data_IF_493866137782
#
_entry.id   IF_493866137782
#
_cell.length_a   1.000
_cell.length_b   1.000
_cell.length_c   1.000
_cell.angle_alpha   90.00
_cell.angle_beta   90.00
_cell.angle_gamma   90.00
#
_symmetry.space_group_name_H-M   'P 1'
#
loop_
_entity.id
_entity.type
_entity.pdbx_description
1 polymer ?
#
# COMPACT_ATOMS: atom_id res chain seq x y z
N UNK A 1 -3.96 -9.51 -28.09
CA UNK A 1 -3.11 -7.84 -28.26
C UNK A 1 -2.26 -7.81 -27.65
N UNK A 2 -0.88 -7.75 -27.61
CA UNK A 2 0.24 -7.25 -27.06
C UNK A 2 0.09 -6.91 -25.53
N UNK A 3 0.69 -7.14 -24.32
CA UNK A 3 0.65 -6.13 -23.38
C UNK A 3 1.89 -5.48 -23.63
N UNK A 4 1.58 -3.48 -23.57
CA UNK A 4 2.20 -3.18 -23.93
C UNK A 4 3.81 -3.45 -23.23
N UNK A 5 4.76 -3.27 -23.52
CA UNK A 5 6.24 -3.68 -22.91
C UNK A 5 6.56 -2.57 -21.52
N UNK A 6 6.13 -2.82 -20.65
CA UNK A 6 6.16 -1.81 -19.45
C UNK A 6 7.48 -1.25 -19.22
N UNK A 7 7.82 -0.51 -20.29
CA UNK A 7 9.36 -0.27 -20.45
C UNK A 7 10.20 0.48 -19.64
N UNK A 8 11.06 0.02 -18.69
CA UNK A 8 11.98 0.25 -18.15
C UNK A 8 12.10 1.55 -17.56
N UNK A 9 11.17 1.87 -16.69
CA UNK A 9 11.06 3.18 -15.84
C UNK A 9 10.89 2.54 -14.45
N UNK A 10 12.01 3.16 -13.61
CA UNK A 10 13.05 2.95 -12.22
C UNK A 10 13.10 1.60 -12.13
N UNK A 11 14.21 0.96 -12.85
CA UNK A 11 14.86 0.07 -11.96
C UNK A 11 16.05 0.66 -11.24
N UNK A 12 15.20 0.63 -9.68
CA UNK A 12 15.69 0.41 -8.44
C UNK A 12 15.81 -1.08 -7.96
N UNK A 13 16.02 -1.54 -9.17
CA UNK A 13 16.34 -3.49 -8.30
C UNK A 13 17.67 -2.71 -7.88
N UNK A 14 17.72 -3.90 -7.26
CA UNK A 14 18.76 -4.17 -5.80
C UNK A 14 20.24 -4.24 -6.94
N UNK A 15 20.67 -4.17 -7.95
CA UNK A 15 21.17 -4.75 -9.09
C UNK A 15 22.41 -3.67 -9.15
N UNK A 16 22.91 -2.18 -8.64
CA UNK A 16 23.87 -1.13 -9.27
C UNK A 16 24.99 -0.55 -8.15
N UNK A 17 24.30 -0.77 -7.10
CA UNK A 17 25.07 0.00 -6.13
C UNK A 17 25.43 -0.64 -4.98
N UNK A 18 26.67 -0.33 -4.29
CA UNK A 18 26.69 -0.92 -2.67
C UNK A 18 25.49 -1.17 -1.53
N UNK A 19 24.24 -0.73 -1.65
CA UNK A 19 23.18 -0.41 -1.38
C UNK A 19 22.27 -1.68 -1.58
N UNK A 20 22.16 -1.92 -2.40
CA UNK A 20 21.76 -3.24 -3.05
C UNK A 20 22.44 -4.50 -2.39
N UNK A 21 23.74 -4.65 -2.55
CA UNK A 21 24.28 -5.78 -1.66
C UNK A 21 24.11 -6.16 -0.04
N UNK A 22 24.10 -4.50 0.69
CA UNK A 22 23.90 -4.25 2.38
C UNK A 22 22.86 -5.24 1.74
N UNK A 23 21.67 -4.73 1.51
CA UNK A 23 19.93 -5.27 1.55
C UNK A 23 19.93 -6.80 1.42
N UNK A 24 20.55 -7.13 0.53
CA UNK A 24 20.28 -8.61 0.13
C UNK A 24 21.14 -9.40 1.12
N UNK A 25 22.13 -8.75 2.33
CA UNK A 25 22.39 -9.57 3.24
C UNK A 25 21.46 -9.78 4.79
N UNK A 26 20.39 -9.00 4.59
CA UNK A 26 19.32 -8.81 5.30
C UNK A 26 17.92 -9.09 4.63
N UNK A 27 17.65 -9.23 3.66
CA UNK A 27 16.63 -9.55 2.61
C UNK A 27 16.40 -10.78 2.14
N UNK A 28 15.60 -11.01 1.66
CA UNK A 28 15.49 -11.72 0.61
C UNK A 28 13.64 -11.49 -0.49
N UNK A 29 14.37 -11.70 -1.88
CA UNK A 29 13.34 -11.39 -2.95
C UNK A 29 12.66 -12.68 -2.44
N UNK A 30 10.81 -11.79 -2.54
CA UNK A 30 9.43 -13.07 -2.29
C UNK A 30 8.78 -12.65 -3.79
N UNK A 31 8.73 -11.90 -4.53
CA UNK A 31 7.85 -11.33 -5.42
C UNK A 31 8.86 -10.04 -6.19
N UNK A 32 8.70 -10.92 -7.35
CA UNK A 32 9.44 -10.29 -8.08
C UNK A 32 8.71 -9.07 -8.78
N UNK A 33 8.99 -7.67 -9.26
CA UNK A 33 7.83 -6.47 -10.38
C UNK A 33 7.10 -7.49 -10.99
N UNK A 34 7.65 -8.44 -12.07
CA UNK A 34 6.75 -8.87 -12.86
C UNK A 34 5.44 -9.68 -12.55
N UNK A 35 5.85 -10.51 -11.45
CA UNK A 35 4.85 -10.98 -10.07
C UNK A 35 3.46 -10.20 -9.70
N UNK A 36 4.44 -8.87 -9.14
CA UNK A 36 3.43 -7.81 -8.99
C UNK A 36 2.45 -7.39 -10.35
N UNK A 37 2.91 -7.44 -11.48
CA UNK A 37 2.16 -6.76 -12.09
C UNK A 37 1.28 -7.58 -12.80
N UNK A 38 1.59 -9.06 -12.79
CA UNK A 38 0.31 -9.74 -12.57
C UNK A 38 -0.81 -9.79 -11.72
N UNK A 39 -0.29 -9.62 -10.66
CA UNK A 39 -1.94 -9.20 -9.59
C UNK A 39 -2.61 -8.10 -9.66
N UNK A 40 -1.54 -6.94 -10.26
CA UNK A 40 -1.89 -5.64 -10.64
C UNK A 40 -2.80 -6.14 -12.14
N UNK A 41 -2.57 -6.54 -12.97
CA UNK A 41 -3.67 -6.70 -13.86
C UNK A 41 -4.91 -7.62 -13.75
N UNK A 42 -4.35 -8.33 -12.77
CA UNK A 42 -5.63 -9.39 -12.45
C UNK A 42 -7.21 -8.32 -11.57
N UNK A 43 -6.73 -7.59 -11.18
CA UNK A 43 -7.03 -6.54 -10.14
C UNK A 43 -7.95 -5.77 -11.04
N UNK A 44 -7.11 -5.26 -11.70
CA UNK A 44 -7.48 -4.34 -12.58
C UNK A 44 -8.92 -4.76 -13.81
N UNK A 45 -9.03 -6.28 -13.60
CA UNK A 45 -9.75 -6.83 -14.36
C UNK A 45 -11.29 -6.98 -13.47
N UNK A 46 -11.07 -6.84 -12.06
CA UNK A 46 -11.50 -7.39 -11.22
C UNK A 46 -12.46 -5.90 -10.61
N UNK A 47 -11.63 -4.82 -10.98
CA UNK A 47 -12.16 -3.54 -10.53
C UNK A 47 -12.92 -3.12 -11.89
N UNK A 48 -12.71 -3.39 -13.20
CA UNK A 48 -12.99 -2.98 -14.33
C UNK A 48 -14.85 -3.59 -14.75
N UNK A 49 -15.05 -4.80 -13.76
CA UNK A 49 -16.47 -5.70 -13.15
C UNK A 49 -17.34 -4.89 -12.55
N UNK A 50 -16.34 -4.14 -11.57
CA UNK A 50 -17.28 -3.63 -10.44
C UNK A 50 -17.51 -1.89 -10.90
N UNK A 51 -16.57 -1.49 -11.75
CA UNK A 51 -16.63 0.47 -12.00
C UNK A 51 -17.00 0.31 -13.47
N UNK A 52 -16.91 -0.26 -14.35
CA UNK A 52 -16.76 -0.59 -16.03
C UNK A 52 -15.99 1.07 -16.41
N UNK A 53 -17.27 1.56 -16.94
CA UNK A 53 -16.84 2.77 -17.50
C UNK A 53 -17.25 3.98 -16.43
N UNK A 54 -17.65 3.96 -15.52
CA UNK A 54 -18.46 4.90 -14.45
C UNK A 54 -17.44 5.32 -13.75
N UNK A 55 -17.43 7.06 -12.92
CA UNK A 55 -16.75 7.10 -12.26
C UNK A 55 -16.60 6.65 -11.17
N UNK A 56 -15.33 6.62 -10.55
CA UNK A 56 -15.22 6.04 -8.68
C UNK A 56 -14.06 6.40 -7.94
N UNK A 57 -14.28 6.82 -6.51
CA UNK A 57 -13.05 7.23 -5.46
C UNK A 57 -12.13 6.08 -5.43
N UNK A 58 -10.96 6.15 -6.23
CA UNK A 58 -10.00 5.23 -6.05
C UNK A 58 -9.13 6.35 -4.70
N UNK A 59 -9.07 5.27 -3.55
CA UNK A 59 -8.85 5.37 -1.97
C UNK A 59 -7.59 5.08 -1.57
N UNK A 60 -6.71 5.73 -1.64
CA UNK A 60 -5.32 4.68 -1.32
C UNK A 60 -4.90 5.05 0.05
N UNK A 61 -4.67 4.27 0.70
CA UNK A 61 -4.35 4.82 2.50
C UNK A 61 -2.99 5.01 2.51
N UNK A 62 -2.27 6.18 2.68
CA UNK A 62 -1.19 6.72 2.58
C UNK A 62 -0.27 5.96 4.01
N UNK A 63 0.88 5.75 3.56
CA UNK A 63 2.07 6.51 1.93
C UNK A 63 1.78 5.19 1.31
N UNK A 64 1.80 3.62 1.78
CA UNK A 64 2.29 2.31 1.83
C UNK A 64 1.22 1.87 -0.24
N UNK A 65 0.04 2.54 -0.04
CA UNK A 65 -0.75 2.19 -0.87
C UNK A 65 -0.66 3.22 -2.38
N UNK A 66 0.07 3.84 -2.24
CA UNK A 66 0.43 5.01 -3.08
C UNK A 66 0.77 4.51 -4.57
N UNK A 67 1.73 3.43 -4.17
CA UNK A 67 2.16 2.83 -5.57
C UNK A 67 1.33 2.34 -6.11
N UNK A 68 0.60 0.78 -5.92
CA UNK A 68 0.06 0.03 -6.26
C UNK A 68 -1.38 1.03 -6.43
N UNK A 69 -1.67 1.62 -5.80
CA UNK A 69 -2.71 2.70 -6.09
C UNK A 69 -2.44 3.13 -7.78
N UNK A 70 -1.47 3.51 -7.97
CA UNK A 70 -0.85 4.66 -9.67
C UNK A 70 -1.23 3.24 -10.54
N UNK A 71 -0.75 2.20 -10.41
CA UNK A 71 -0.12 1.21 -10.99
C UNK A 71 -1.91 0.48 -11.40
N UNK A 72 -2.73 0.08 -10.07
CA UNK A 72 -4.09 -0.41 -10.12
C UNK A 72 -5.37 0.90 -11.07
N UNK A 73 -4.94 1.90 -11.07
CA UNK A 73 -6.14 2.50 -11.74
C UNK A 73 -5.06 3.44 -12.78
N UNK A 74 -4.54 3.08 -13.46
CA UNK A 74 -3.29 3.53 -15.06
C UNK A 74 -4.17 3.36 -15.98
N UNK A 75 -5.13 2.62 -16.05
CA UNK A 75 -6.19 2.70 -17.21
C UNK A 75 -7.34 2.86 -17.38
N UNK A 76 -7.67 4.18 -16.11
CA UNK A 76 -8.34 4.35 -15.91
C UNK A 76 -8.84 6.12 -15.87
N UNK A 77 -9.47 6.72 -16.73
CA UNK A 77 -9.26 8.43 -16.91
C UNK A 77 -10.76 8.92 -15.96
N UNK A 78 -11.45 8.08 -15.36
CA UNK A 78 -12.84 8.25 -14.79
C UNK A 78 -12.71 8.00 -13.21
N UNK A 79 -11.24 7.80 -12.77
CA UNK A 79 -10.99 7.40 -11.48
C UNK A 79 -10.53 9.01 -11.02
N UNK A 80 -11.25 9.02 -9.45
CA UNK A 80 -10.93 10.24 -8.39
C UNK A 80 -10.12 10.13 -7.60
N UNK A 81 -8.92 10.26 -7.51
CA UNK A 81 -7.96 10.13 -6.50
C UNK A 81 -8.22 10.61 -5.14
N UNK A 82 -8.89 9.99 -4.51
CA UNK A 82 -9.37 10.30 -2.84
C UNK A 82 -8.87 10.01 -2.03
N UNK A 83 -7.58 10.18 -1.37
CA UNK A 83 -6.84 9.09 -0.67
C UNK A 83 -7.00 9.00 0.71
N UNK A 84 -6.91 8.19 1.80
CA UNK A 84 -6.96 8.07 2.61
C UNK A 84 -5.64 8.13 3.59
N UNK A 85 -5.49 8.58 5.36
CA UNK A 85 -4.59 8.24 5.80
C UNK A 85 -5.30 8.22 7.18
N UNK A 86 -4.34 6.93 7.43
CA UNK A 86 -4.34 6.02 9.01
C UNK A 86 -2.88 6.04 9.55
N UNK A 87 -3.02 6.44 10.46
CA UNK A 87 -0.96 6.24 11.30
C UNK A 87 -1.58 5.26 12.39
N UNK A 88 -0.76 4.16 11.54
CA UNK A 88 -0.65 2.85 12.59
C UNK A 88 0.72 3.52 12.87
N UNK A 89 0.28 3.12 14.69
CA UNK A 89 1.50 3.60 15.47
C UNK A 89 2.25 2.23 15.38
N UNK A 90 3.52 1.79 15.18
CA UNK A 90 4.20 0.96 15.21
C UNK A 90 5.34 1.52 16.19
N UNK A 91 5.45 1.61 17.20
CA UNK A 91 6.08 1.35 18.45
C UNK A 91 5.63 1.23 19.18
N UNK A 92 6.10 -0.82 20.06
CA UNK A 92 6.16 -0.74 21.32
C UNK A 92 4.45 -0.99 22.29
N UNK A 93 3.80 -2.39 22.55
CA UNK A 93 2.83 -2.48 23.02
C UNK A 93 1.18 -1.55 22.97
N UNK A 94 0.71 -2.93 21.74
CA UNK A 94 -0.70 -2.63 21.59
C UNK A 94 -1.64 -1.91 22.32
N UNK A 95 -2.01 -0.48 21.98
CA UNK A 95 -2.98 0.52 22.26
C UNK A 95 -3.84 0.05 21.55
N UNK A 96 -4.24 -0.08 20.35
CA UNK A 96 -4.89 -0.10 19.12
C UNK A 96 -5.47 0.55 18.72
N UNK A 97 -4.57 2.08 18.94
CA UNK A 97 -5.20 3.12 18.43
C UNK A 97 -4.72 3.68 17.25
N UNK A 98 -5.08 3.78 16.20
CA UNK A 98 -4.49 4.39 14.81
C UNK A 98 -5.15 5.85 14.75
N UNK A 99 -3.71 6.71 14.39
CA UNK A 99 -4.18 8.36 14.78
C UNK A 99 -4.68 8.80 13.16
N UNK A 100 -5.74 9.16 13.01
CA UNK A 100 -6.52 9.50 12.02
C UNK A 100 -6.09 10.82 11.36
N UNK A 101 -5.30 11.22 10.28
CA UNK A 101 -5.23 12.53 9.83
C UNK A 101 -6.27 13.12 9.19
N UNK A 102 -6.99 13.85 9.81
CA UNK A 102 -8.12 15.16 9.94
C UNK A 102 -8.12 15.88 8.59
N UNK A 103 -6.95 16.30 8.08
CA UNK A 103 -7.25 16.99 7.46
C UNK A 103 -7.56 16.01 5.47
N UNK A 104 -6.91 15.03 5.70
CA UNK A 104 -6.94 14.54 4.52
C UNK A 104 -8.20 13.67 4.35
N UNK A 105 -8.69 13.24 5.21
CA UNK A 105 -10.09 12.44 5.38
C UNK A 105 -10.97 13.69 5.68
N UNK A 106 -10.94 14.64 5.99
CA UNK A 106 -11.93 15.86 5.61
C UNK A 106 -12.08 16.16 4.31
N UNK A 107 -10.92 16.23 3.72
CA UNK A 107 -10.67 16.27 2.01
C UNK A 107 -11.35 15.19 1.50
N UNK A 108 -11.04 13.81 1.71
CA UNK A 108 -11.88 12.74 1.31
C UNK A 108 -13.46 13.21 1.55
N UNK A 109 -13.97 13.31 2.75
CA UNK A 109 -15.12 13.62 2.59
C UNK A 109 -15.76 14.86 1.63
N UNK A 110 -15.04 15.74 1.94
CA UNK A 110 -15.53 16.96 1.24
C UNK A 110 -15.89 17.00 -0.53
N UNK A 111 -14.75 15.97 -1.05
CA UNK A 111 -14.49 14.99 -2.60
C UNK A 111 -16.21 14.32 -2.80
N UNK A 112 -16.73 13.41 -1.90
CA UNK A 112 -17.73 12.80 -2.17
C UNK A 112 -18.29 13.55 -2.00
N UNK A 113 -19.14 14.53 -1.23
CA UNK A 113 -20.39 15.15 -1.20
C UNK A 113 -20.22 16.19 -2.73
N UNK A 114 -19.23 16.27 -3.64
CA UNK A 114 -19.54 17.24 -4.34
C UNK A 114 -19.80 16.51 -5.66
N UNK A 115 -19.42 15.08 -5.67
CA UNK A 115 -19.59 13.96 -6.67
C UNK A 115 -21.09 13.03 -6.53
N UNK A 116 -21.65 12.86 -7.34
CA UNK A 116 -22.15 11.45 -7.26
C UNK A 116 -22.42 10.38 -6.81
N UNK A 117 -23.22 9.35 -5.71
CA UNK A 117 -22.72 8.48 -4.88
C UNK A 117 -21.51 7.76 -6.13
N UNK A 118 -20.65 7.75 -6.54
CA UNK A 118 -19.74 6.45 -6.82
C UNK A 118 -18.81 6.08 -6.06
N UNK A 119 -18.78 4.74 -6.63
CA UNK A 119 -18.20 3.97 -5.51
C UNK A 119 -17.09 4.02 -5.01
N UNK A 120 -16.43 3.59 -3.88
CA UNK A 120 -15.28 3.70 -3.82
C UNK A 120 -14.18 2.62 -3.73
N UNK A 121 -13.30 2.65 -3.62
CA UNK A 121 -12.07 1.40 -3.99
C UNK A 121 -11.17 2.05 -3.38
N UNK A 122 -11.00 1.21 -1.75
CA UNK A 122 -10.13 1.47 -0.94
C UNK A 122 -9.28 0.52 -1.75
N UNK A 123 -7.57 1.26 -1.43
CA UNK A 123 -6.64 0.71 -2.04
C UNK A 123 -5.49 0.40 -1.09
N UNK A 124 -5.32 -1.01 -0.39
CA UNK A 124 -4.04 -1.28 0.38
C UNK A 124 -2.74 -1.50 0.11
N UNK A 125 -1.84 -1.85 0.19
CA UNK A 125 -0.58 -2.22 0.17
C UNK A 125 -0.54 -3.72 1.01
N UNK A 126 -1.40 -3.76 2.07
CA UNK A 126 -1.05 -4.92 2.82
C UNK A 126 -2.14 -5.03 4.31
N UNK A 127 -2.81 -5.90 4.09
CA UNK A 127 -4.04 -6.13 4.88
C UNK A 127 -2.96 -7.50 6.50
N UNK A 128 -2.43 -6.73 6.78
CA UNK A 128 -1.56 -7.21 8.37
C UNK A 128 -2.61 -7.30 9.54
N UNK A 129 -2.66 -6.54 10.25
CA UNK A 129 -3.21 -7.18 12.13
C UNK A 129 -4.56 -6.60 11.77
N UNK A 130 -5.17 -6.13 10.87
CA UNK A 130 -6.64 -5.47 10.42
C UNK A 130 -6.86 -4.59 11.63
N UNK A 131 -5.83 -3.48 12.08
CA UNK A 131 -6.66 -2.48 12.83
C UNK A 131 -6.66 -1.19 11.98
N UNK A 132 -5.74 -1.43 11.12
CA UNK A 132 -5.99 0.04 10.05
C UNK A 132 -7.48 -0.63 9.49
N UNK A 133 -7.75 -1.39 8.51
CA UNK A 133 -9.00 -1.80 8.36
C UNK A 133 -10.12 -1.97 9.49
N UNK A 134 -10.33 -2.24 10.82
CA UNK A 134 -11.18 -1.96 11.15
C UNK A 134 -11.25 -0.25 11.62
N UNK A 135 -10.51 0.87 11.63
CA UNK A 135 -10.20 1.86 11.91
C UNK A 135 -10.77 2.86 10.28
N UNK A 136 -10.68 2.11 9.07
CA UNK A 136 -11.28 2.41 8.19
C UNK A 136 -13.07 1.93 7.73
N UNK A 137 -13.53 0.97 8.23
CA UNK A 137 -14.55 0.62 8.58
C UNK A 137 -15.64 1.89 9.70
N UNK A 138 -14.96 1.99 10.91
CA UNK A 138 -14.83 2.51 12.00
C UNK A 138 -15.40 4.36 11.27
N UNK A 139 -14.10 4.72 10.97
CA UNK A 139 -14.61 5.76 9.85
C UNK A 139 -15.86 6.16 8.79
N UNK A 140 -15.76 5.01 8.16
CA UNK A 140 -17.19 4.72 6.95
C UNK A 140 -18.77 4.56 7.79
N UNK A 141 -18.32 4.34 8.66
CA UNK A 141 -19.50 3.85 9.52
C UNK A 141 -20.37 5.29 10.45
N UNK A 142 -19.23 6.01 11.00
CA UNK A 142 -19.28 7.21 11.81
C UNK A 142 -19.47 8.79 10.45
N UNK A 143 -19.48 8.14 9.10
CA UNK A 143 -19.83 9.04 7.93
C UNK A 143 -20.74 8.92 7.08
N UNK A 144 -21.84 7.69 7.81
CA UNK A 144 -22.76 7.17 6.65
C UNK A 144 -22.03 6.85 5.24
N UNK A 145 -21.39 5.95 5.79
CA UNK A 145 -20.78 5.00 4.27
C UNK A 145 -21.40 4.30 4.39
N UNK A 146 -22.05 3.19 3.80
CA UNK A 146 -22.45 2.16 3.75
C UNK A 146 -21.70 0.92 2.94
N UNK A 147 -21.49 -0.19 3.67
CA UNK A 147 -20.58 -1.41 3.08
C UNK A 147 -21.13 -1.65 1.34
N UNK A 148 -21.78 -1.24 0.46
CA UNK A 148 -22.35 -1.36 -0.29
C UNK A 148 -21.76 -0.14 -1.14
N UNK A 149 -21.43 0.81 -0.64
CA UNK A 149 -20.16 2.03 -0.90
C UNK A 149 -19.02 2.08 -1.48
N UNK A 150 -18.38 0.69 -0.98
CA UNK A 150 -16.88 0.48 -0.86
C UNK A 150 -16.74 -1.20 -1.43
N UNK A 151 -15.51 -0.90 -2.06
CA UNK A 151 -14.89 -2.78 -2.10
C UNK A 151 -12.98 -2.24 -1.79
N UNK A 152 -12.81 -3.09 -1.16
CA UNK A 152 -11.29 -2.73 -0.60
C UNK A 152 -10.66 -3.95 -2.02
N UNK A 153 -9.04 -3.27 -2.45
CA UNK A 153 -8.68 -3.71 -3.23
C UNK A 153 -7.08 -3.87 -2.55
N UNK A 154 -6.87 -4.81 -2.35
CA UNK A 154 -5.49 -4.89 -1.38
C UNK A 154 -4.44 -5.90 -1.79
N UNK A 155 -3.30 -5.39 -1.76
CA UNK A 155 -1.90 -6.26 -2.52
C UNK A 155 -1.64 -7.30 -1.97
N UNK A 156 -1.22 -7.38 -0.93
CA UNK A 156 -1.03 -8.49 0.21
C UNK A 156 -1.72 -8.63 1.24
N UNK A 157 -2.29 -10.41 1.48
CA UNK A 157 -3.19 -10.77 2.30
C UNK A 157 -2.41 -11.30 3.52
N UNK A 158 -2.02 -11.21 4.36
CA UNK A 158 -1.55 -11.66 5.98
C UNK A 158 -2.85 -12.53 6.78
N UNK A 159 -3.37 -14.07 6.19
CA UNK A 159 -4.19 -14.14 7.33
C UNK A 159 -3.95 -14.69 8.22
N UNK A 160 -2.27 -15.08 8.56
CA UNK A 160 -1.97 -15.32 10.01
C UNK A 160 -0.99 -14.54 10.85
N UNK A 161 -1.76 -13.12 10.51
CA UNK A 161 -1.01 -12.01 11.28
C UNK A 161 -2.46 -11.55 11.76
N UNK A 162 -3.84 -11.86 11.97
CA UNK A 162 -4.64 -11.01 12.14
C UNK A 162 -4.88 -10.78 13.64
N UNK A 163 -5.04 -9.89 14.26
CA UNK A 163 -5.68 -9.30 16.05
C UNK A 163 -6.81 -8.84 16.41
N UNK A 164 -6.90 -9.07 14.92
CA UNK A 164 -9.25 -8.37 15.16
C UNK A 164 -9.42 -9.40 14.04
N UNK A 165 -11.11 -9.61 14.34
CA UNK A 165 -12.17 -10.12 13.63
C UNK A 165 -12.16 -8.91 12.46
N UNK A 166 -12.09 -9.83 11.18
CA UNK A 166 -12.17 -9.22 9.94
C UNK A 166 -13.60 -9.52 9.59
N UNK A 167 -14.49 -8.38 8.97
CA UNK A 167 -15.66 -8.49 8.88
C UNK A 167 -16.16 -8.99 7.19
N UNK A 168 -16.92 -9.92 7.26
CA UNK A 168 -17.15 -10.08 5.74
C UNK A 168 -17.80 -8.82 4.82
N UNK A 169 -16.65 -8.55 4.39
CA UNK A 169 -16.32 -6.99 3.20
C UNK A 169 -16.02 -7.40 2.20
N UNK A 170 -16.55 -6.94 1.12
CA UNK A 170 -16.41 -7.22 -0.58
C UNK A 170 -14.68 -6.58 -0.40
N UNK A 171 -13.56 -7.95 -0.87
CA UNK A 171 -12.51 -7.92 -0.90
C UNK A 171 -11.36 -8.34 -1.90
N UNK A 172 -10.95 -7.52 -2.84
CA UNK A 172 -10.01 -8.37 -4.06
C UNK A 172 -8.70 -8.22 -3.51
N UNK A 173 -8.08 -9.51 -3.53
CA UNK A 173 -6.86 -9.63 -2.92
C UNK A 173 -5.92 -10.00 -4.46
N UNK A 174 -4.81 -9.17 -4.36
CA UNK A 174 -3.54 -9.36 -5.38
C UNK A 174 -3.25 -10.86 -4.75
N UNK A 175 -2.69 -11.42 -3.66
CA UNK A 175 -1.48 -12.19 -3.82
C UNK A 175 -1.78 -12.41 -1.93
N UNK A 176 -1.76 -13.67 -1.27
CA UNK A 176 -1.66 -13.97 0.12
C UNK A 176 -0.31 -14.22 0.28
N UNK A 177 -0.06 -13.72 1.28
CA UNK A 177 1.71 -14.53 1.91
C UNK A 177 1.69 -14.68 3.32
N UNK A 178 2.83 -15.65 3.70
CA UNK A 178 3.14 -15.82 5.24
C UNK A 178 3.31 -14.53 6.13
N UNK A 179 3.13 -15.12 7.39
CA UNK A 179 3.53 -14.06 7.76
C UNK A 179 5.27 -13.68 8.62
N UNK A 180 5.56 -12.65 7.09
CA UNK A 180 6.69 -12.42 6.85
C UNK A 180 6.92 -10.53 7.14
N UNK A 181 7.58 -10.13 7.35
CA UNK A 181 8.11 -8.76 7.45
C UNK A 181 8.30 -8.17 6.46
N UNK A 182 7.32 -7.60 5.49
CA UNK A 182 8.22 -7.02 3.87
C UNK A 182 8.24 -5.94 3.81
N UNK A 183 9.24 -5.38 2.81
CA UNK A 183 9.92 -3.91 2.05
C UNK A 183 9.46 -3.76 0.57
N UNK A 184 9.39 -2.66 0.16
CA UNK A 184 9.29 -2.38 -1.00
C UNK A 184 8.32 -2.29 -1.86
N UNK A 185 7.98 -1.83 -3.05
CA UNK A 185 6.34 -1.53 -3.70
C UNK A 185 5.58 -1.05 -3.14
N UNK A 186 6.10 0.65 -2.17
CA UNK A 186 5.38 1.16 -1.53
C UNK A 186 5.36 0.45 -0.09
N UNK A 187 5.95 -0.27 0.26
CA UNK A 187 5.84 -0.91 1.83
C UNK A 187 7.21 -0.58 1.74
N UNK A 188 7.66 -0.31 3.52
CA UNK A 188 8.64 0.59 4.18
C UNK A 188 9.43 0.13 5.34
N UNK A 189 10.39 0.38 5.54
CA UNK A 189 11.04 0.41 7.36
C UNK A 189 11.26 1.16 7.64
N UNK A 190 10.89 2.09 8.58
CA UNK A 190 10.89 3.65 8.78
C UNK A 190 10.84 4.35 7.70
N UNK A 191 10.01 4.61 6.78
CA UNK A 191 10.30 5.52 5.56
C UNK A 191 10.59 4.96 4.62
N UNK A 192 12.09 3.90 4.40
CA UNK A 192 12.46 3.91 3.56
C UNK A 192 12.43 2.15 2.79
N UNK A 193 13.06 2.05 1.80
CA UNK A 193 13.03 1.16 0.56
C UNK A 193 11.53 1.13 -0.01
N UNK A 194 10.39 1.82 0.33
CA UNK A 194 9.25 1.98 -0.81
C UNK A 194 9.34 1.92 -2.50
N UNK A 195 10.41 2.30 -2.74
CA UNK A 195 11.11 2.57 -4.10
C UNK A 195 11.77 1.56 -4.49
N UNK A 196 12.21 0.54 -4.03
CA UNK A 196 12.26 -1.03 -4.70
C UNK A 196 11.09 -1.36 -5.35
N UNK A 197 11.14 -2.03 -6.30
CA UNK A 197 10.25 -2.38 -7.53
C UNK A 197 9.69 -3.75 -6.94
N UNK A 198 10.64 -4.50 -6.56
CA UNK A 198 10.50 -6.11 -6.13
C UNK A 198 9.77 -5.56 -4.43
N UNK A 199 9.22 -7.18 -3.90
CA UNK A 199 8.71 -6.97 -2.42
C UNK A 199 9.59 -8.31 -2.32
N UNK A 200 10.49 -7.76 -0.65
CA UNK A 200 11.30 -8.37 -0.01
C UNK A 200 10.98 -8.61 1.13
N UNK A 201 11.14 -10.33 2.13
CA UNK A 201 11.32 -10.56 3.31
C UNK A 201 12.16 -9.74 3.69
N UNK A 202 12.69 -9.01 5.33
CA UNK A 202 13.34 -9.10 5.87
C UNK A 202 13.80 -9.98 6.90
N UNK A 203 14.87 -10.47 6.58
CA UNK A 203 15.34 -12.04 7.26
C UNK A 203 16.37 -11.90 8.62
N UNK A 204 16.87 -10.60 8.36
CA UNK A 204 17.28 -10.28 9.89
C UNK A 204 17.06 -8.50 10.03
N UNK A 205 16.21 -8.14 10.93
CA UNK A 205 15.36 -6.83 10.90
C UNK A 205 16.82 -6.10 11.98
N UNK A 206 17.75 -6.44 12.85
CA UNK A 206 18.76 -5.43 13.57
C UNK A 206 20.20 -5.30 12.38
N UNK A 207 19.67 -5.89 11.60
CA UNK A 207 20.88 -5.57 10.36
C UNK A 207 20.18 -4.32 9.47
N UNK A 208 19.12 -4.64 9.32
CA UNK A 208 18.34 -4.31 8.36
C UNK A 208 18.24 -2.53 9.00
N UNK A 209 18.19 -2.44 10.58
CA UNK A 209 17.99 -1.18 11.48
C UNK A 209 19.18 -0.20 11.00
N UNK A 210 20.72 -1.40 11.37
CA UNK A 210 22.12 -0.81 11.12
C UNK A 210 22.31 -0.28 9.62
N UNK A 211 21.57 -0.90 8.73
CA UNK A 211 21.81 -0.15 7.27
C UNK A 211 20.74 1.12 7.32
N UNK A 212 19.67 1.00 7.85
CA UNK A 212 19.02 2.13 8.24
C UNK A 212 19.39 3.83 8.46
N UNK A 213 20.24 3.21 9.56
CA UNK A 213 21.19 4.64 10.62
C UNK A 213 22.33 5.06 10.29
N UNK A 214 22.82 4.05 9.55
CA UNK A 214 23.73 3.89 8.21
C UNK A 214 23.43 4.99 7.34
N UNK A 215 22.78 5.07 6.83
CA UNK A 215 21.98 6.02 5.77
C UNK A 215 21.78 7.44 6.15
N UNK A 216 21.07 7.25 7.05
CA UNK A 216 20.52 8.42 8.00
C UNK A 216 21.30 9.67 8.28
N UNK A 217 22.73 8.96 8.93
CA UNK A 217 24.14 9.19 9.34
C UNK A 217 24.80 10.16 8.52
N UNK A 218 24.90 9.01 7.06
CA UNK A 218 25.31 9.58 5.73
C UNK A 218 24.63 10.69 5.05
N UNK A 219 23.38 11.03 4.97
CA UNK A 219 22.92 12.14 4.92
C UNK A 219 22.42 13.03 5.97
N UNK A 220 22.76 13.10 6.78
CA UNK A 220 22.73 14.24 7.88
C UNK A 220 24.59 15.42 8.20
N UNK A 221 25.34 14.95 7.88
CA UNK A 221 26.52 15.81 7.25
C UNK A 221 26.46 16.79 6.17
N UNK A 222 26.16 18.05 6.90
CA UNK A 222 25.92 19.12 5.87
C UNK A 222 26.96 18.99 4.73
N UNK A 223 26.67 18.79 3.98
CA UNK A 223 27.27 19.82 2.74
C UNK A 223 28.19 20.94 2.79
N UNK A 224 29.60 20.93 3.56
CA UNK A 224 30.05 22.34 3.60
C UNK A 224 30.77 22.28 2.31
N UNK A 225 30.07 23.38 1.51
CA UNK A 225 30.93 23.99 0.09
C UNK A 225 31.35 25.55 1.26
#
# INVERSE_FOLDING_TARGET
>A
MGVPAYSDKCALDIDTDKYGKELLSCARLVIPYSEIQQHVLKLQRELNELVSDQPFFAAPVLDGADRFCTDLIEPYNNANRSPLRFKSYRRTQSTGMVDRDREILDSFLSSRKIHEPYPIVVVEDILDNGYTLADILSFFHENNIQCSDFSFFVLLNKPGARKTKCPEIDMHVGCTIPNFFVIGYGLDYDGHFRKLNNIYEVTDEEQLKEIVRTRQRANSVPNIR
#
